data_IF_645784269802
#
_entry.id   IF_645784269802
#
_cell.length_a   1.000
_cell.length_b   1.000
_cell.length_c   1.000
_cell.angle_alpha   90.00
_cell.angle_beta   90.00
_cell.angle_gamma   90.00
#
_symmetry.space_group_name_H-M   'P 1'
#
loop_
_entity.id
_entity.type
_entity.pdbx_description
1 polymer ?
#
# COMPACT_ATOMS: atom_id res chain seq x y z
N UNK A 1 26.13 0.57 -24.20
CA UNK A 1 27.86 0.96 -24.79
C UNK A 1 27.71 1.60 -25.70
N UNK A 2 28.25 1.29 -27.15
CA UNK A 2 28.71 2.18 -28.06
C UNK A 2 27.88 3.58 -28.57
N UNK A 3 27.43 3.83 -28.20
CA UNK A 3 26.90 4.90 -28.05
C UNK A 3 27.86 6.29 -27.06
N UNK A 4 28.64 5.25 -25.66
CA UNK A 4 29.45 6.03 -25.12
C UNK A 4 28.73 7.21 -23.93
N UNK A 5 27.24 7.19 -23.91
CA UNK A 5 26.47 7.52 -22.49
C UNK A 5 27.58 7.94 -21.04
N UNK A 6 27.83 8.50 -20.68
CA UNK A 6 28.45 9.06 -19.49
C UNK A 6 27.43 8.52 -18.39
N UNK A 7 28.28 8.02 -17.67
CA UNK A 7 26.95 7.51 -16.37
C UNK A 7 26.77 8.46 -15.51
N UNK A 8 27.24 9.74 -15.05
CA UNK A 8 26.73 11.18 -14.37
C UNK A 8 26.94 11.96 -15.31
N UNK A 9 25.75 12.39 -16.21
CA UNK A 9 25.16 13.03 -17.37
C UNK A 9 23.89 13.14 -17.70
N UNK A 10 22.98 14.04 -17.86
CA UNK A 10 21.52 14.69 -18.70
C UNK A 10 22.07 13.88 -19.94
N UNK A 11 21.30 12.94 -20.46
CA UNK A 11 21.75 12.35 -21.83
C UNK A 11 20.17 12.90 -22.51
N UNK A 12 20.85 13.73 -23.81
CA UNK A 12 20.06 14.45 -24.64
C UNK A 12 19.95 13.95 -25.76
N UNK A 13 18.53 12.88 -26.36
CA UNK A 13 18.52 11.97 -28.13
C UNK A 13 17.96 13.60 -28.90
N UNK A 14 18.59 14.15 -29.69
CA UNK A 14 17.86 14.60 -30.92
C UNK A 14 17.42 14.24 -31.83
N UNK A 15 15.96 14.29 -32.28
CA UNK A 15 15.84 13.03 -33.08
C UNK A 15 14.71 14.25 -34.38
N UNK A 16 15.69 14.50 -35.88
CA UNK A 16 15.41 15.36 -36.91
C UNK A 16 14.69 14.48 -37.77
N UNK A 17 13.48 15.14 -38.31
CA UNK A 17 12.75 14.86 -39.32
C UNK A 17 11.85 15.45 -39.93
N UNK A 18 11.56 15.64 -41.49
CA UNK A 18 10.63 16.30 -42.04
C UNK A 18 9.11 15.40 -42.36
N UNK A 19 9.45 13.93 -41.52
CA UNK A 19 8.21 13.35 -42.10
C UNK A 19 7.36 12.27 -40.78
N UNK A 20 6.39 11.03 -41.01
CA UNK A 20 5.70 10.53 -40.06
C UNK A 20 6.90 9.59 -40.17
N UNK A 21 6.57 8.61 -38.61
CA UNK A 21 7.42 7.61 -38.51
C UNK A 21 6.31 6.28 -38.91
N UNK A 22 7.25 5.02 -38.85
CA UNK A 22 6.99 3.78 -38.86
C UNK A 22 7.21 2.85 -37.37
N UNK A 23 6.19 2.64 -37.19
CA UNK A 23 5.53 1.42 -35.72
C UNK A 23 5.34 0.47 -35.54
N UNK A 24 5.78 -0.28 -34.87
CA UNK A 24 5.28 -2.19 -34.42
C UNK A 24 3.89 -2.18 -35.64
N UNK A 25 3.96 -3.46 -35.96
CA UNK A 25 2.89 -3.92 -37.24
C UNK A 25 3.57 -2.96 -38.50
N UNK A 26 4.26 -2.07 -39.01
CA UNK A 26 4.20 -1.21 -40.21
C UNK A 26 5.15 -2.38 -41.00
N UNK A 27 6.18 -3.45 -40.43
CA UNK A 27 7.54 -3.79 -41.10
C UNK A 27 6.74 -5.61 -41.39
N UNK A 28 5.05 -5.66 -41.15
CA UNK A 28 4.18 -6.57 -42.00
C UNK A 28 4.00 -6.54 -43.11
N UNK A 29 4.31 -5.26 -44.07
CA UNK A 29 3.77 -4.84 -45.36
C UNK A 29 5.36 -5.36 -45.87
N UNK A 30 6.37 -5.05 -45.12
CA UNK A 30 7.54 -6.12 -46.15
C UNK A 30 8.11 -7.13 -45.58
N UNK A 31 7.24 -8.03 -45.18
CA UNK A 31 7.39 -9.69 -45.05
C UNK A 31 7.75 -9.73 -43.32
N UNK A 32 7.96 -8.95 -42.35
CA UNK A 32 8.89 -8.74 -41.38
C UNK A 32 8.03 -8.48 -40.37
N UNK A 33 7.90 -9.59 -39.36
CA UNK A 33 6.86 -10.16 -38.78
C UNK A 33 7.50 -10.58 -36.97
N UNK A 34 8.25 -10.58 -37.21
CA UNK A 34 9.42 -10.82 -35.93
C UNK A 34 9.48 -9.57 -34.54
N UNK A 35 8.88 -9.25 -33.76
CA UNK A 35 8.42 -8.36 -32.65
C UNK A 35 9.92 -7.59 -32.77
N UNK A 36 9.91 -6.59 -32.27
CA UNK A 36 11.49 -5.58 -31.67
C UNK A 36 11.99 -6.47 -30.34
N UNK A 37 12.91 -7.32 -30.07
CA UNK A 37 13.21 -7.19 -28.96
C UNK A 37 14.20 -6.52 -28.22
N UNK A 38 14.17 -5.14 -28.05
CA UNK A 38 14.67 -3.96 -27.50
C UNK A 38 16.11 -3.83 -27.23
N UNK A 39 16.58 -4.96 -27.77
CA UNK A 39 18.25 -4.94 -27.82
C UNK A 39 19.01 -4.72 -28.16
N UNK A 40 20.82 -4.32 -28.50
CA UNK A 40 21.36 -3.33 -29.05
C UNK A 40 22.15 -4.52 -30.33
N UNK A 41 21.35 -4.40 -31.49
CA UNK A 41 22.16 -4.96 -32.86
C UNK A 41 23.09 -4.35 -33.54
N UNK A 42 24.00 -3.50 -33.29
CA UNK A 42 25.02 -2.32 -34.31
C UNK A 42 26.20 -3.60 -34.33
N UNK A 43 26.67 -2.91 -35.72
CA UNK A 43 27.93 -3.91 -36.03
C UNK A 43 29.26 -2.64 -35.52
N UNK A 44 30.41 -3.49 -35.49
CA UNK A 44 31.86 -3.01 -35.19
C UNK A 44 32.08 -1.26 -35.92
N UNK A 45 30.82 -1.41 -36.68
CA UNK A 45 31.11 0.26 -37.59
C UNK A 45 29.66 0.94 -37.22
N UNK A 46 28.96 0.78 -36.79
CA UNK A 46 27.88 1.51 -36.24
C UNK A 46 26.27 0.84 -36.96
N UNK A 47 26.28 0.16 -38.17
CA UNK A 47 25.16 0.12 -38.45
C UNK A 47 24.27 -0.81 -37.74
N UNK A 48 22.84 -0.58 -37.92
CA UNK A 48 22.19 -1.78 -37.21
C UNK A 48 21.88 -2.69 -38.16
N UNK A 49 21.95 -4.20 -37.35
CA UNK A 49 21.82 -5.37 -38.44
C UNK A 49 20.47 -6.44 -39.01
N UNK A 50 19.45 -5.94 -37.31
CA UNK A 50 18.61 -6.33 -37.78
C UNK A 50 17.20 -5.51 -38.27
N UNK A 51 17.43 -4.67 -39.13
CA UNK A 51 16.42 -3.73 -39.90
C UNK A 51 15.53 -4.61 -41.10
N UNK A 52 16.11 -6.00 -41.09
CA UNK A 52 15.31 -6.47 -42.14
C UNK A 52 14.66 -8.02 -41.53
N UNK A 53 15.33 -8.33 -39.96
CA UNK A 53 14.72 -9.29 -39.38
C UNK A 53 13.40 -8.78 -38.31
N UNK A 54 13.93 -7.77 -37.35
CA UNK A 54 13.04 -6.97 -36.18
C UNK A 54 11.61 -5.96 -37.13
N UNK A 55 10.87 -6.25 -36.32
CA UNK A 55 9.81 -5.25 -37.00
C UNK A 55 10.05 -3.85 -35.72
N UNK A 56 9.91 -2.82 -36.12
CA UNK A 56 9.48 -1.05 -35.86
C UNK A 56 9.02 -1.87 -34.38
N UNK A 57 10.05 -1.09 -33.39
CA UNK A 57 9.38 -0.79 -32.07
C UNK A 57 8.00 0.13 -31.68
N UNK A 58 7.38 -0.72 -30.84
CA UNK A 58 6.22 -0.20 -30.06
C UNK A 58 6.56 1.14 -29.59
N UNK A 59 5.47 1.75 -29.40
CA UNK A 59 5.68 3.21 -28.57
C UNK A 59 6.00 2.63 -27.06
N UNK A 60 5.40 1.84 -26.21
CA UNK A 60 5.66 0.98 -25.33
C UNK A 60 6.97 0.72 -25.13
N UNK A 61 7.74 -0.28 -26.00
CA UNK A 61 9.10 -0.28 -26.27
C UNK A 61 9.95 0.41 -25.88
N UNK A 62 9.60 1.81 -26.58
CA UNK A 62 10.34 3.16 -26.65
C UNK A 62 10.40 3.78 -25.05
N UNK A 63 9.14 3.84 -24.56
CA UNK A 63 8.81 4.51 -23.40
C UNK A 63 9.68 4.14 -22.28
N UNK A 64 9.52 2.55 -22.33
CA UNK A 64 10.54 1.71 -21.12
C UNK A 64 12.17 1.49 -21.81
N UNK A 65 12.69 1.98 -22.81
CA UNK A 65 13.87 2.26 -22.91
C UNK A 65 14.62 4.09 -22.97
N UNK A 66 13.48 4.74 -22.80
CA UNK A 66 13.82 6.70 -22.61
C UNK A 66 13.98 6.18 -21.19
N UNK A 67 13.29 5.51 -20.34
CA UNK A 67 12.61 5.75 -18.64
C UNK A 67 13.91 4.62 -18.24
N UNK A 68 14.23 3.98 -18.81
CA UNK A 68 15.36 2.76 -18.22
C UNK A 68 16.91 3.28 -18.16
N UNK A 69 17.07 3.90 -19.74
CA UNK A 69 18.32 4.56 -19.64
C UNK A 69 18.24 6.32 -19.39
N UNK A 70 17.52 6.57 -19.06
CA UNK A 70 17.26 8.25 -18.76
C UNK A 70 17.55 9.22 -19.34
N UNK A 71 16.74 8.59 -20.62
CA UNK A 71 16.79 9.56 -21.85
C UNK A 71 16.07 11.05 -21.75
N UNK A 72 16.25 11.99 -22.40
CA UNK A 72 15.60 13.01 -22.82
C UNK A 72 15.09 12.91 -24.23
N UNK A 73 14.17 12.96 -24.94
CA UNK A 73 14.01 12.97 -26.39
C UNK A 73 13.52 14.30 -26.70
N UNK A 74 14.71 14.87 -27.97
CA UNK A 74 13.78 16.07 -28.14
C UNK A 74 13.93 15.72 -29.64
N UNK A 75 12.45 15.83 -30.46
CA UNK A 75 11.55 15.88 -31.54
C UNK A 75 11.83 17.16 -32.19
N UNK A 76 13.01 17.34 -33.13
CA UNK A 76 12.54 18.36 -34.00
C UNK A 76 12.22 18.37 -35.19
N UNK A 77 11.29 18.62 -35.44
CA UNK A 77 10.70 18.48 -36.88
C UNK A 77 10.12 19.90 -37.47
N UNK A 78 9.69 19.63 -38.91
CA UNK A 78 9.22 20.38 -39.51
C UNK A 78 7.38 20.74 -39.02
N UNK A 79 7.16 22.37 -39.58
CA UNK A 79 5.90 22.59 -39.14
C UNK A 79 4.89 21.39 -39.15
N UNK A 80 4.85 21.06 -40.36
CA UNK A 80 3.64 20.60 -40.87
C UNK A 80 3.68 18.78 -39.71
N UNK A 81 5.04 18.58 -39.80
CA UNK A 81 5.18 17.47 -38.44
C UNK A 81 4.79 17.63 -37.07
N UNK A 82 5.06 18.70 -36.75
CA UNK A 82 4.74 19.29 -34.98
C UNK A 82 3.56 18.40 -34.64
N UNK A 83 2.88 18.78 -35.39
CA UNK A 83 1.36 18.01 -33.66
C UNK A 83 1.30 16.83 -34.00
N UNK A 84 1.76 16.02 -34.94
CA UNK A 84 1.91 13.98 -34.74
C UNK A 84 2.91 13.80 -33.55
N UNK A 85 4.28 14.89 -33.66
CA UNK A 85 5.03 14.72 -32.81
C UNK A 85 4.58 14.82 -31.24
N UNK A 86 4.17 16.52 -31.05
CA UNK A 86 2.99 16.64 -29.55
C UNK A 86 2.50 15.78 -29.30
N UNK A 87 1.48 15.11 -30.20
CA UNK A 87 0.93 14.09 -29.38
C UNK A 87 1.47 12.72 -29.04
N UNK A 88 2.68 12.60 -30.34
CA UNK A 88 3.77 11.38 -29.45
C UNK A 88 4.27 11.78 -28.17
N UNK A 89 4.83 12.61 -27.88
CA UNK A 89 5.65 13.71 -26.89
C UNK A 89 5.14 13.24 -25.65
N UNK A 90 2.97 13.55 -25.99
CA UNK A 90 2.27 13.21 -24.67
C UNK A 90 2.45 11.90 -24.25
N UNK A 91 3.28 10.67 -24.78
CA UNK A 91 3.24 9.83 -24.60
C UNK A 91 4.32 8.36 -24.10
N UNK A 92 5.64 9.86 -24.30
CA UNK A 92 6.41 9.58 -23.98
C UNK A 92 7.36 10.68 -22.65
N UNK A 93 7.45 9.80 -21.82
CA UNK A 93 8.25 10.64 -20.76
C UNK A 93 9.57 11.16 -20.92
N UNK A 94 10.11 12.16 -20.41
CA UNK A 94 10.95 12.92 -20.14
C UNK A 94 11.52 13.05 -22.39
N UNK A 95 10.31 13.39 -23.10
CA UNK A 95 10.20 13.60 -24.11
C UNK A 95 9.94 14.97 -24.96
N UNK A 96 10.59 15.79 -25.70
CA UNK A 96 9.58 17.29 -25.88
C UNK A 96 9.68 17.72 -27.67
N UNK A 97 8.75 18.30 -28.17
CA UNK A 97 8.78 18.88 -29.44
C UNK A 97 9.18 19.89 -30.02
N UNK A 98 10.01 20.49 -30.95
CA UNK A 98 10.06 21.76 -31.58
C UNK A 98 10.45 21.89 -32.63
N UNK A 99 9.59 22.82 -33.34
CA UNK A 99 9.86 23.40 -34.91
C UNK A 99 10.89 23.59 -35.61
N UNK A 100 11.27 22.84 -36.33
CA UNK A 100 13.05 22.73 -36.84
C UNK A 100 12.38 23.44 -38.43
N UNK A 101 13.02 24.44 -38.91
CA UNK A 101 12.95 25.38 -39.95
C UNK A 101 13.40 24.14 -41.17
N UNK A 102 13.14 24.81 -42.04
CA UNK A 102 12.87 23.62 -43.11
C UNK A 102 14.38 23.57 -43.44
N UNK A 103 15.59 24.26 -43.66
CA UNK A 103 16.89 24.52 -43.90
C UNK A 103 17.94 24.20 -42.38
N UNK A 104 16.61 24.00 -41.52
CA UNK A 104 17.35 23.42 -40.47
C UNK A 104 18.23 24.29 -39.67
N UNK A 105 18.12 25.37 -39.99
CA UNK A 105 19.01 26.85 -39.13
C UNK A 105 18.63 27.14 -38.17
N UNK A 106 17.46 26.85 -37.32
CA UNK A 106 17.31 27.12 -36.01
C UNK A 106 17.85 25.76 -35.11
N UNK A 107 18.50 24.77 -35.41
CA UNK A 107 18.28 23.59 -34.58
C UNK A 107 19.04 23.76 -33.35
N UNK A 108 20.17 24.60 -33.33
CA UNK A 108 20.99 24.94 -32.13
C UNK A 108 20.26 25.45 -31.02
N UNK A 109 19.13 26.59 -31.38
CA UNK A 109 18.83 27.47 -30.52
C UNK A 109 17.39 26.74 -29.94
N UNK A 110 16.49 25.64 -30.56
CA UNK A 110 15.83 25.00 -30.73
C UNK A 110 16.31 23.81 -29.47
N UNK A 111 17.45 22.89 -29.82
CA UNK A 111 18.61 21.89 -28.70
C UNK A 111 18.48 22.85 -27.55
N UNK A 112 18.89 24.28 -27.54
CA UNK A 112 19.45 25.36 -26.14
C UNK A 112 18.02 25.51 -25.68
N UNK A 113 17.08 25.67 -25.95
CA UNK A 113 15.54 25.78 -25.79
C UNK A 113 15.02 25.20 -24.57
N UNK A 114 15.27 23.38 -25.53
CA UNK A 114 14.59 22.20 -24.89
C UNK A 114 15.60 21.88 -23.78
N UNK A 115 16.80 21.52 -23.86
CA UNK A 115 17.72 22.14 -22.61
C UNK A 115 17.19 22.57 -21.41
N UNK A 116 16.69 24.12 -21.51
CA UNK A 116 16.39 25.19 -20.68
C UNK A 116 14.74 24.84 -19.90
N UNK A 117 14.21 24.06 -20.81
CA UNK A 117 12.61 23.61 -20.61
C UNK A 117 13.34 22.10 -19.59
N UNK A 118 14.29 21.37 -20.23
CA UNK A 118 14.19 19.99 -19.27
C UNK A 118 15.02 20.26 -17.99
N UNK A 119 16.22 21.39 -18.15
CA UNK A 119 16.41 22.20 -16.46
C UNK A 119 15.45 22.69 -16.21
N UNK A 120 14.31 23.36 -16.28
CA UNK A 120 13.59 23.93 -15.71
C UNK A 120 12.70 23.56 -15.42
N UNK A 121 12.55 22.18 -14.56
CA UNK A 121 11.17 21.30 -14.05
C UNK A 121 12.13 20.10 -13.68
N UNK A 122 11.72 19.52 -12.99
CA UNK A 122 12.09 18.26 -12.14
C UNK A 122 10.72 17.44 -12.12
N UNK A 123 10.22 16.26 -12.62
CA UNK A 123 9.29 15.52 -12.62
C UNK A 123 9.57 14.25 -11.53
N UNK A 124 9.06 13.45 -10.64
CA UNK A 124 9.77 12.09 -9.90
C UNK A 124 8.54 11.87 -10.74
N UNK A 125 8.92 10.34 -10.11
CA UNK A 125 8.70 8.88 -10.94
C UNK A 125 9.14 7.51 -10.20
N UNK A 126 8.82 6.57 -10.66
CA UNK A 126 8.87 5.48 -9.45
C UNK A 126 8.55 4.39 -10.99
N UNK A 127 9.23 3.16 -9.60
CA UNK A 127 9.18 1.67 -10.83
C UNK A 127 8.68 0.66 -9.91
N UNK A 128 7.14 1.24 -9.43
CA UNK A 128 6.30 0.23 -8.44
C UNK A 128 5.39 -0.44 -9.29
N UNK A 129 5.98 -2.15 -9.75
CA UNK A 129 4.47 -2.58 -10.32
C UNK A 129 3.58 -3.42 -9.70
N UNK A 130 2.57 -2.35 -9.27
CA UNK A 130 1.79 -2.77 -8.61
C UNK A 130 0.67 -2.42 -7.99
N UNK A 131 -0.67 -2.81 -7.60
CA UNK A 131 -2.02 -2.24 -7.00
C UNK A 131 -2.03 -1.84 -5.55
N UNK A 132 -1.50 -3.11 -5.01
CA UNK A 132 -1.54 -2.82 -3.15
C UNK A 132 -0.97 -1.29 -2.77
N UNK A 133 0.32 -0.85 -3.56
CA UNK A 133 1.30 0.05 -2.89
C UNK A 133 0.54 1.74 -3.90
N UNK A 134 0.62 2.53 -3.37
CA UNK A 134 0.22 3.87 -3.34
C UNK A 134 0.64 4.90 -2.92
N UNK A 135 1.70 5.64 -3.98
CA UNK A 135 1.67 6.53 -3.97
C UNK A 135 1.63 8.10 -4.59
N UNK A 136 1.71 9.04 -3.27
CA UNK A 136 1.13 10.00 -3.63
C UNK A 136 2.01 11.42 -3.56
N UNK A 137 2.60 12.01 -4.33
CA UNK A 137 3.58 13.41 -4.65
C UNK A 137 2.81 14.08 -4.44
N UNK A 138 3.24 15.01 -3.31
CA UNK A 138 3.13 16.87 -3.07
C UNK A 138 4.28 17.47 -3.22
N UNK A 139 4.46 18.39 -3.94
CA UNK A 139 5.49 19.46 -4.25
C UNK A 139 5.19 21.13 -3.83
N UNK A 140 6.50 21.48 -3.28
CA UNK A 140 6.24 22.97 -2.39
C UNK A 140 6.96 24.22 -3.39
N UNK A 141 7.14 24.06 -4.56
CA UNK A 141 7.83 24.39 -5.45
C UNK A 141 7.60 26.21 -5.25
N UNK A 142 6.36 26.42 -5.61
CA UNK A 142 6.25 27.86 -5.82
C UNK A 142 5.31 28.68 -4.29
N UNK A 143 5.90 27.62 -3.45
CA UNK A 143 5.30 28.60 -1.75
C UNK A 143 4.03 27.89 -1.19
N UNK A 144 3.08 26.82 -2.14
CA UNK A 144 1.95 26.34 -1.78
C UNK A 144 2.45 24.98 -1.91
N UNK A 145 1.82 24.12 -1.43
CA UNK A 145 1.78 22.53 -1.55
C UNK A 145 0.89 22.43 -2.44
N UNK A 146 0.74 21.78 -2.94
CA UNK A 146 0.34 21.13 -4.27
C UNK A 146 0.82 19.46 -4.27
N UNK A 147 -1.01 19.10 -4.70
CA UNK A 147 -0.53 17.09 -5.43
C UNK A 147 -0.61 17.03 -6.27
N UNK A 148 1.11 17.21 -6.55
CA UNK A 148 1.60 17.20 -8.00
C UNK A 148 2.97 16.37 -7.87
N UNK A 149 3.59 15.78 -8.86
CA UNK A 149 4.91 14.70 -8.73
C UNK A 149 5.95 15.68 -9.62
N UNK A 150 5.35 17.19 -9.98
CA UNK A 150 5.87 17.89 -11.11
C UNK A 150 6.56 19.23 -10.41
N UNK A 151 7.73 20.11 -10.71
CA UNK A 151 7.52 21.31 -10.45
C UNK A 151 8.16 21.76 -11.20
N UNK A 152 8.24 22.99 -11.85
CA UNK A 152 7.87 24.17 -13.19
C UNK A 152 8.70 24.98 -12.70
N UNK A 153 9.27 25.94 -13.47
CA UNK A 153 10.10 27.19 -13.56
C UNK A 153 11.16 27.03 -12.51
N UNK A 154 11.69 26.07 -12.70
CA UNK A 154 13.18 26.04 -11.55
C UNK A 154 14.37 26.64 -12.59
N UNK A 155 15.06 27.35 -11.58
CA UNK A 155 16.50 28.00 -12.60
C UNK A 155 17.56 27.03 -11.83
N UNK A 156 18.46 26.82 -12.55
CA UNK A 156 19.89 25.91 -12.14
C UNK A 156 20.14 26.90 -10.89
N UNK A 157 20.58 25.42 -9.52
CA UNK A 157 20.96 25.88 -8.56
C UNK A 157 19.95 25.90 -7.46
N UNK A 158 18.33 25.66 -7.47
CA UNK A 158 17.54 25.78 -6.93
C UNK A 158 17.21 24.52 -6.55
N UNK A 159 17.10 24.31 -5.40
CA UNK A 159 16.72 22.91 -4.62
C UNK A 159 15.27 23.02 -4.10
N UNK A 160 14.65 21.96 -4.63
CA UNK A 160 12.94 21.22 -4.48
C UNK A 160 13.18 20.40 -3.65
N UNK A 161 11.94 20.36 -3.00
CA UNK A 161 11.24 19.36 -1.45
C UNK A 161 10.01 18.79 -2.45
N UNK A 162 10.34 17.22 -2.73
CA UNK A 162 9.14 16.87 -2.32
C UNK A 162 8.32 15.80 -1.43
N UNK A 163 7.39 15.88 -1.12
CA UNK A 163 6.76 15.09 0.05
C UNK A 163 5.91 13.64 -0.51
N UNK A 164 6.34 12.82 -0.12
CA UNK A 164 5.44 11.18 -1.10
C UNK A 164 5.03 10.87 0.41
N UNK A 165 3.72 10.22 0.06
CA UNK A 165 3.13 9.31 0.97
C UNK A 165 2.98 8.38 0.39
N UNK A 166 3.41 6.92 1.37
CA UNK A 166 3.22 5.91 1.09
C UNK A 166 1.98 5.37 1.56
N UNK A 167 1.07 4.27 0.80
CA UNK A 167 0.28 3.51 1.45
C UNK A 167 -0.23 2.08 1.17
N UNK A 168 -0.17 1.52 1.45
CA UNK A 168 -0.64 0.03 1.27
C UNK A 168 -2.20 -0.29 1.21
N UNK A 169 -3.09 -0.82 0.74
CA UNK A 169 -4.32 -1.47 0.79
C UNK A 169 -4.54 -2.68 1.48
N UNK A 170 -3.87 -3.70 1.64
CA UNK A 170 -3.60 -4.62 2.64
C UNK A 170 -2.69 -5.35 2.56
N UNK A 171 -2.46 -6.29 3.61
CA UNK A 171 -1.46 -7.03 3.72
C UNK A 171 -0.81 -8.28 2.92
N UNK A 172 0.07 -8.62 2.19
CA UNK A 172 -0.13 -9.82 1.57
C UNK A 172 0.02 -11.55 2.15
N UNK A 173 -0.74 -11.73 2.15
CA UNK A 173 -0.25 -13.55 2.67
C UNK A 173 0.97 -14.00 2.61
N UNK A 174 1.64 -13.93 1.33
CA UNK A 174 2.54 -14.35 1.45
C UNK A 174 3.83 -13.62 1.77
N UNK A 175 4.74 -13.97 2.84
CA UNK A 175 5.64 -13.38 3.57
C UNK A 175 6.54 -12.77 2.36
N UNK A 176 7.13 -13.39 1.68
CA UNK A 176 7.54 -12.60 0.43
C UNK A 176 7.54 -11.50 -0.16
N UNK A 177 6.21 -11.19 -0.14
CA UNK A 177 5.23 -10.11 -0.79
C UNK A 177 5.09 -8.74 0.23
N UNK A 178 5.66 -9.19 1.04
CA UNK A 178 5.25 -8.11 2.33
C UNK A 178 6.77 -7.51 2.88
N UNK A 179 7.77 -7.37 1.91
CA UNK A 179 8.96 -6.88 1.79
C UNK A 179 8.95 -6.14 0.32
N UNK A 180 8.94 -5.13 0.17
CA UNK A 180 9.73 -4.67 -1.26
C UNK A 180 10.26 -3.62 -1.58
N UNK A 181 11.42 -3.59 -2.42
CA UNK A 181 12.57 -2.55 -2.64
C UNK A 181 11.96 -2.24 -4.07
N UNK A 182 11.82 -0.58 -3.98
CA UNK A 182 11.72 0.22 -4.76
C UNK A 182 12.07 1.48 -5.21
N UNK A 183 12.44 2.56 -5.69
CA UNK A 183 13.25 3.62 -6.58
C UNK A 183 12.36 4.71 -7.06
N UNK A 184 12.31 5.13 -5.90
CA UNK A 184 11.76 7.15 -6.45
C UNK A 184 12.73 7.47 -7.09
N UNK A 185 12.27 8.45 -8.33
CA UNK A 185 13.57 9.05 -9.25
C UNK A 185 13.18 10.19 -9.60
N UNK A 186 13.88 10.98 -9.76
CA UNK A 186 13.68 11.99 -10.71
C UNK A 186 14.09 12.13 -12.37
N UNK A 187 12.73 12.01 -13.32
CA UNK A 187 13.19 11.79 -14.77
C UNK A 187 13.97 12.50 -15.60
N UNK A 188 14.83 11.72 -16.23
CA UNK A 188 16.12 12.17 -17.34
C UNK A 188 17.37 12.41 -16.43
N UNK A 189 17.48 11.65 -15.08
CA UNK A 189 18.15 12.26 -13.90
C UNK A 189 18.81 10.68 -13.40
N UNK A 190 19.89 10.31 -13.25
CA UNK A 190 20.81 9.21 -12.23
C UNK A 190 20.45 9.00 -10.96
N UNK A 191 20.15 9.85 -10.43
CA UNK A 191 19.93 9.86 -8.89
C UNK A 191 19.17 9.07 -8.59
N UNK A 192 18.91 8.53 -7.84
CA UNK A 192 17.27 7.35 -7.43
C UNK A 192 17.52 7.75 -5.73
N UNK A 193 16.15 7.20 -5.11
CA UNK A 193 15.55 6.96 -3.54
C UNK A 193 15.61 6.16 -3.82
N UNK A 194 16.15 5.00 -2.94
CA UNK A 194 15.90 3.29 -2.86
C UNK A 194 15.13 3.68 -1.38
N UNK A 195 13.93 2.39 -1.50
CA UNK A 195 12.75 2.75 -0.25
C UNK A 195 12.52 0.54 0.00
N UNK A 196 13.33 0.73 0.91
CA UNK A 196 13.22 -1.20 1.39
C UNK A 196 11.38 -0.24 2.61
N UNK A 197 11.02 -1.16 1.77
CA UNK A 197 9.29 -1.38 2.33
C UNK A 197 9.16 -2.68 3.25
N UNK A 198 8.78 -2.77 4.36
CA UNK A 198 8.95 -3.71 5.49
C UNK A 198 7.00 -3.59 5.74
N UNK A 199 6.54 -4.45 5.47
CA UNK A 199 4.84 -4.39 5.89
C UNK A 199 4.78 -5.20 7.63
N UNK A 200 4.32 -4.57 8.32
CA UNK A 200 4.02 -4.96 9.35
C UNK A 200 2.63 -5.53 9.66
N UNK A 201 2.43 -6.84 9.19
CA UNK A 201 1.65 -7.52 9.04
C UNK A 201 0.95 -8.30 10.27
N UNK A 202 1.87 -8.86 10.96
CA UNK A 202 1.52 -9.49 12.33
C UNK A 202 1.96 -8.78 13.28
N UNK A 203 0.96 -8.76 14.44
CA UNK A 203 1.72 -8.56 16.30
C UNK A 203 3.32 -9.24 16.38
N UNK A 204 3.89 -8.79 17.04
CA UNK A 204 5.18 -9.08 17.78
C UNK A 204 4.77 -10.30 18.77
N UNK A 205 3.68 -10.59 19.39
CA UNK A 205 3.21 -11.29 20.24
C UNK A 205 2.46 -12.81 19.39
N UNK A 206 2.25 -12.69 17.99
CA UNK A 206 1.69 -13.83 17.21
C UNK A 206 3.29 -14.64 16.69
N UNK A 207 4.22 -14.03 16.79
CA UNK A 207 5.65 -14.58 16.76
C UNK A 207 5.33 -16.15 16.84
N UNK A 208 6.15 -17.41 15.46
CA UNK A 208 6.20 -18.95 15.97
C UNK A 208 6.63 -18.86 16.89
N UNK A 209 7.74 -18.50 17.66
CA UNK A 209 8.52 -18.39 19.25
C UNK A 209 8.06 -18.46 20.10
N UNK A 210 6.86 -17.41 20.06
CA UNK A 210 6.23 -17.46 21.34
C UNK A 210 4.89 -17.98 21.16
N UNK A 211 4.20 -18.33 20.72
CA UNK A 211 2.80 -19.20 20.45
C UNK A 211 3.56 -20.34 21.60
N UNK A 212 2.93 -20.97 22.07
CA UNK A 212 2.52 -21.60 23.60
C UNK A 212 1.47 -22.74 22.83
N UNK A 213 1.91 -23.89 21.69
CA UNK A 213 1.40 -24.55 20.90
C UNK A 213 0.24 -25.67 22.22
N UNK A 214 -0.42 -26.18 22.31
CA UNK A 214 -0.47 -27.07 23.29
C UNK A 214 -0.54 -26.62 24.89
N UNK A 215 -0.88 -25.64 25.07
CA UNK A 215 -0.46 -24.70 26.47
C UNK A 215 -1.12 -25.56 27.20
N UNK A 216 -0.61 -25.42 28.31
CA UNK A 216 -1.17 -25.62 29.68
C UNK A 216 -2.46 -24.92 30.40
N UNK A 217 -1.74 -22.90 30.13
CA UNK A 217 -2.80 -22.40 29.91
C UNK A 217 -4.28 -22.26 29.40
N UNK A 218 -4.37 -23.67 28.30
CA UNK A 218 -5.78 -23.26 27.50
C UNK A 218 -6.35 -25.21 27.58
N UNK A 219 -6.77 -25.43 29.10
CA UNK A 219 -7.40 -26.36 29.69
C UNK A 219 -5.88 -27.91 29.40
N UNK A 220 -4.92 -27.80 29.50
CA UNK A 220 -4.18 -28.47 29.55
C UNK A 220 -3.77 -28.84 28.12
N UNK A 221 -3.62 -28.25 27.32
CA UNK A 221 -3.79 -28.57 26.17
C UNK A 221 -4.63 -28.44 24.76
N UNK A 222 -5.70 -28.04 25.29
CA UNK A 222 -6.97 -28.06 24.23
C UNK A 222 -6.97 -26.68 23.10
N UNK A 223 -6.02 -25.82 23.45
CA UNK A 223 -5.59 -24.99 22.29
C UNK A 223 -4.36 -24.46 22.28
N UNK A 224 -3.71 -23.35 21.97
CA UNK A 224 -2.29 -22.54 21.22
C UNK A 224 -2.56 -21.10 22.35
N UNK A 225 -1.81 -21.15 23.14
CA UNK A 225 -1.78 -19.99 23.83
C UNK A 225 -0.88 -18.60 23.03
N UNK A 226 -1.61 -17.52 22.48
CA UNK A 226 -0.74 -16.60 21.80
C UNK A 226 -1.54 -15.45 22.01
N UNK A 227 -0.04 -14.27 21.84
CA UNK A 227 -1.09 -12.87 22.52
C UNK A 227 -1.92 -13.34 23.57
N UNK A 228 -1.50 -13.56 24.46
CA UNK A 228 -2.54 -13.81 26.20
C UNK A 228 -4.12 -14.21 25.74
N UNK A 229 -4.19 -14.93 24.65
CA UNK A 229 -5.57 -15.61 24.23
C UNK A 229 -5.20 -16.97 23.85
N UNK A 230 -6.22 -17.74 24.42
CA UNK A 230 -6.48 -19.45 23.84
C UNK A 230 -6.83 -19.23 22.32
N UNK A 231 -6.21 -19.89 21.55
CA UNK A 231 -6.99 -20.46 20.28
C UNK A 231 -7.03 -21.70 20.39
N UNK A 232 -8.27 -21.91 21.05
CA UNK A 232 -9.21 -23.55 20.95
C UNK A 232 -8.76 -24.40 19.39
N UNK A 233 -8.67 -25.46 20.22
CA UNK A 233 -9.20 -26.43 19.29
C UNK A 233 -9.97 -26.79 18.60
N UNK A 234 -10.53 -27.79 17.70
CA UNK A 234 -11.56 -27.87 17.27
C UNK A 234 -12.45 -28.38 18.33
N UNK A 235 -13.59 -27.94 18.22
CA UNK A 235 -14.91 -28.52 19.26
C UNK A 235 -14.30 -28.30 20.55
N UNK A 236 -13.95 -27.25 20.69
CA UNK A 236 -13.11 -26.82 22.64
C UNK A 236 -13.50 -25.08 21.90
N UNK A 237 -13.71 -24.40 22.88
CA UNK A 237 -14.49 -23.08 23.40
C UNK A 237 -14.27 -22.38 24.58
N UNK A 238 -14.32 -21.27 24.82
CA UNK A 238 -14.10 -20.47 26.12
C UNK A 238 -13.01 -19.56 26.19
N UNK A 239 -12.62 -18.95 27.44
CA UNK A 239 -11.63 -18.10 27.41
C UNK A 239 -10.27 -18.97 27.63
N UNK A 240 -10.31 -20.35 28.64
CA UNK A 240 -8.97 -21.03 28.23
C UNK A 240 -9.26 -22.23 27.84
N UNK A 241 -10.24 -22.34 26.78
CA UNK A 241 -10.94 -23.92 26.01
C UNK A 241 -11.78 -24.50 26.65
N UNK A 242 -12.10 -24.51 27.89
CA UNK A 242 -12.19 -25.45 29.24
C UNK A 242 -13.58 -26.62 28.82
N UNK A 243 -14.16 -25.64 28.22
CA UNK A 243 -15.83 -25.96 27.31
C UNK A 243 -15.50 -26.89 26.44
N UNK A 244 -16.10 -28.40 25.80
CA UNK A 244 -16.64 -29.49 25.01
C UNK A 244 -17.90 -28.59 23.76
N UNK A 245 -17.49 -28.13 22.55
CA UNK A 245 -18.26 -27.96 21.93
C UNK A 245 -19.82 -29.60 21.57
N UNK A 246 -20.96 -29.19 21.91
CA UNK A 246 -22.07 -30.35 21.86
C UNK A 246 -21.77 -30.34 20.07
N UNK A 247 -23.03 -31.25 19.71
CA UNK A 247 -23.53 -31.11 18.71
C UNK A 247 -24.15 -29.92 18.22
N UNK A 248 -24.22 -28.83 19.20
CA UNK A 248 -25.06 -27.24 19.33
C UNK A 248 -23.90 -26.47 18.98
N UNK A 249 -24.23 -25.45 18.56
CA UNK A 249 -23.29 -24.18 17.83
C UNK A 249 -22.69 -23.84 19.10
N UNK A 250 -21.57 -23.39 19.38
CA UNK A 250 -20.79 -22.68 20.72
C UNK A 250 -21.43 -21.31 20.57
N UNK A 251 -21.90 -20.53 19.62
CA UNK A 251 -22.82 -20.03 19.98
C UNK A 251 -24.38 -20.01 20.81
N UNK A 252 -24.82 -21.19 20.33
CA UNK A 252 -26.05 -21.69 21.28
C UNK A 252 -25.76 -21.16 22.89
N UNK A 253 -24.29 -22.07 23.09
CA UNK A 253 -24.20 -21.91 24.88
C UNK A 253 -24.22 -20.57 25.10
N UNK A 254 -24.29 -19.79 24.62
CA UNK A 254 -23.48 -18.38 24.99
C UNK A 254 -24.98 -17.79 25.36
N UNK A 255 -25.80 -18.33 24.57
CA UNK A 255 -27.41 -17.52 25.24
C UNK A 255 -28.27 -18.02 26.36
N UNK A 256 -26.77 -19.27 27.11
CA UNK A 256 -27.47 -20.01 27.86
C UNK A 256 -27.13 -19.13 29.56
N UNK A 257 -26.71 -18.27 29.32
CA UNK A 257 -25.86 -17.20 29.99
C UNK A 257 -26.67 -15.53 30.43
N UNK A 258 -27.72 -15.30 28.69
CA UNK A 258 -28.73 -14.35 28.96
C UNK A 258 -29.87 -14.39 29.62
N UNK A 259 -30.13 -13.45 30.04
CA UNK A 259 -31.67 -13.09 30.82
C UNK A 259 -32.53 -12.70 29.98
N UNK A 260 -33.00 -13.33 29.58
CA UNK A 260 -34.17 -12.39 28.17
C UNK A 260 -33.47 -12.01 27.01
N UNK A 261 -33.93 -10.46 27.35
CA UNK A 261 -33.46 -9.60 26.30
C UNK A 261 -32.45 -9.03 26.95
N UNK A 262 -31.41 -9.07 27.48
CA UNK A 262 -30.37 -8.79 28.56
C UNK A 262 -29.18 -8.15 27.07
N UNK A 263 -28.88 -7.22 27.04
CA UNK A 263 -27.68 -6.68 25.78
C UNK A 263 -26.69 -7.37 26.29
N UNK A 264 -26.28 -8.10 27.53
CA UNK A 264 -24.50 -8.55 28.08
C UNK A 264 -25.43 -10.10 28.49
N UNK A 265 -24.19 -10.93 28.24
CA UNK A 265 -24.11 -12.24 29.10
C UNK A 265 -24.05 -11.84 30.53
N UNK A 266 -24.69 -13.13 31.61
CA UNK A 266 -24.75 -12.83 32.93
C UNK A 266 -24.93 -11.48 33.72
N UNK A 267 -25.94 -10.52 32.73
CA UNK A 267 -26.84 -9.27 33.43
C UNK A 267 -25.08 -8.09 33.32
N UNK A 268 -24.36 -8.46 32.74
CA UNK A 268 -23.19 -7.66 32.91
C UNK A 268 -22.07 -7.44 34.31
N UNK A 269 -22.82 -8.67 35.37
CA UNK A 269 -21.92 -8.48 36.38
C UNK A 269 -21.54 -10.17 36.82
N UNK A 270 -20.76 -10.56 35.54
CA UNK A 270 -19.91 -12.13 36.35
C UNK A 270 -19.72 -12.81 34.46
N UNK A 271 -18.73 -14.10 34.77
CA UNK A 271 -18.49 -14.55 33.38
C UNK A 271 -19.23 -15.32 33.30
N UNK A 272 -19.87 -15.80 32.04
CA UNK A 272 -20.56 -16.69 31.59
C UNK A 272 -19.55 -17.51 30.78
N UNK A 273 -19.49 -18.79 31.31
CA UNK A 273 -18.41 -20.27 31.52
C UNK A 273 -19.35 -21.25 31.05
N UNK A 274 -19.01 -21.91 29.71
CA UNK A 274 -19.79 -23.05 29.12
C UNK A 274 -21.06 -22.54 29.58
N UNK A 275 -21.87 -21.36 29.16
CA UNK A 275 -23.18 -21.42 29.01
C UNK A 275 -23.99 -21.04 30.63
N UNK A 276 -22.86 -21.22 31.89
CA UNK A 276 -23.10 -21.12 32.83
C UNK A 276 -22.44 -19.11 33.40
N UNK A 277 -23.28 -19.11 34.30
CA UNK A 277 -22.96 -17.45 34.61
C UNK A 277 -22.11 -17.88 36.19
N UNK A 278 -20.89 -17.38 36.14
CA UNK A 278 -20.25 -17.36 37.41
C UNK A 278 -19.78 -15.77 37.60
N UNK A 279 -20.73 -15.78 38.82
CA UNK A 279 -20.70 -14.02 39.38
C UNK A 279 -19.46 -13.41 39.76
N UNK A 280 -19.12 -12.24 39.49
CA UNK A 280 -18.15 -10.95 40.14
C UNK A 280 -17.74 -11.70 41.48
N UNK A 281 -16.65 -11.64 42.03
CA UNK A 281 -16.45 -11.47 43.68
C UNK A 281 -16.21 -9.87 43.57
N UNK A 282 -16.65 -9.50 44.75
CA UNK A 282 -16.59 -8.08 45.54
C UNK A 282 -15.66 -7.93 46.62
N UNK A 283 -14.79 -6.69 46.72
CA UNK A 283 -13.95 -6.34 47.69
C UNK A 283 -14.20 -6.92 49.13
N UNK A 284 -15.16 -6.55 49.51
CA UNK A 284 -16.11 -7.35 50.92
C UNK A 284 -16.69 -8.60 50.38
N UNK A 285 -16.15 -9.46 51.54
CA UNK A 285 -16.74 -10.68 51.04
C UNK A 285 -18.08 -11.05 51.66
N UNK A 286 -18.84 -9.96 52.72
CA UNK A 286 -20.09 -9.75 52.73
C UNK A 286 -21.43 -9.02 51.83
N UNK A 287 -20.79 -8.79 50.54
CA UNK A 287 -21.26 -8.20 49.34
C UNK A 287 -21.15 -9.26 48.23
N UNK A 288 -22.31 -9.68 47.81
CA UNK A 288 -22.49 -10.86 46.82
C UNK A 288 -23.52 -10.39 45.37
N UNK A 289 -22.96 -10.38 44.45
CA UNK A 289 -23.37 -10.46 43.52
C UNK A 289 -23.77 -12.42 43.06
N UNK A 290 -25.70 -12.67 42.94
CA UNK A 290 -25.70 -13.85 42.68
C UNK A 290 -26.78 -13.92 41.98
N UNK A 291 -27.58 -14.66 41.61
CA UNK A 291 -28.41 -15.53 40.12
C UNK A 291 -28.03 -15.90 39.38
N UNK A 292 -28.79 -16.59 38.55
CA UNK A 292 -28.66 -17.36 37.68
C UNK A 292 -27.45 -17.19 36.48
N UNK A 293 -28.13 -15.96 36.31
CA UNK A 293 -27.32 -14.86 35.20
C UNK A 293 -26.37 -13.79 36.20
N UNK A 294 -26.49 -13.75 36.83
CA UNK A 294 -25.30 -12.68 38.27
C UNK A 294 -26.81 -11.66 38.12
N UNK A 295 -28.24 -11.49 38.27
CA UNK A 295 -28.85 -10.16 38.01
C UNK A 295 -29.37 -10.25 39.41
N UNK A 296 -29.04 -10.35 40.91
CA UNK A 296 -29.48 -9.96 42.06
C UNK A 296 -28.04 -9.84 42.68
N UNK A 297 -28.14 -9.22 43.78
CA UNK A 297 -26.86 -8.61 44.77
C UNK A 297 -27.89 -7.93 46.10
N UNK A 298 -27.11 -8.19 46.75
CA UNK A 298 -27.45 -7.90 48.43
C UNK A 298 -26.63 -6.24 48.85
N UNK A 299 -26.47 -5.54 47.81
CA UNK A 299 -25.98 -4.42 48.50
C UNK A 299 -26.11 -3.31 48.15
N UNK A 300 -26.97 -3.17 46.54
CA UNK A 300 -27.81 -2.00 46.13
C UNK A 300 -29.15 -1.61 46.98
N UNK A 301 -29.01 -2.29 47.49
CA UNK A 301 -30.44 -1.79 48.79
C UNK A 301 -30.28 0.06 48.90
N UNK A 302 -31.33 1.04 49.55
CA UNK A 302 -31.13 2.26 49.89
C UNK A 302 -30.55 2.16 51.14
N UNK A 303 -29.69 3.00 51.13
CA UNK A 303 -28.64 3.31 52.19
C UNK A 303 -29.22 4.09 53.60
N UNK A 304 -29.32 4.18 54.71
CA UNK A 304 -29.52 5.21 55.81
C UNK A 304 -28.10 5.17 56.33
N UNK A 305 -28.05 6.19 57.29
CA UNK A 305 -26.72 6.48 58.39
C UNK A 305 -25.79 5.39 57.68
N UNK A 306 -25.31 5.50 56.45
CA UNK A 306 -24.37 4.16 55.96
C UNK A 306 -24.52 3.09 56.12
N UNK A 307 -25.81 2.39 56.51
CA UNK A 307 -26.45 1.14 56.33
C UNK A 307 -26.74 0.77 55.79
N UNK A 308 -27.08 -0.51 54.79
CA UNK A 308 -27.91 -1.30 54.07
C UNK A 308 -29.07 -1.02 54.66
N UNK A 309 -30.36 -1.04 54.21
CA UNK A 309 -31.73 -0.99 54.68
C UNK A 309 -31.39 -0.93 56.28
N UNK A 310 -30.83 0.18 56.36
CA UNK A 310 -31.47 0.44 58.43
C UNK A 310 -30.64 -0.68 59.04
N UNK A 311 -29.78 -1.46 58.92
CA UNK A 311 -29.58 -2.79 59.17
C UNK A 311 -30.65 -3.75 60.07
N UNK A 312 -31.90 -3.65 59.54
CA UNK A 312 -33.11 -4.13 59.87
C UNK A 312 -33.48 -5.36 59.19
N UNK A 313 -33.05 -5.03 57.98
CA UNK A 313 -33.84 -6.16 56.44
C UNK A 313 -32.74 -6.46 55.44
N UNK A 314 -32.85 -7.71 55.34
CA UNK A 314 -32.31 -8.20 54.55
C UNK A 314 -32.31 -7.92 52.77
N UNK A 315 -31.45 -7.62 52.61
CA UNK A 315 -31.01 -6.65 50.90
C UNK A 315 -31.45 -7.65 50.31
N UNK A 316 -32.25 -8.02 49.21
CA UNK A 316 -32.03 -8.47 47.97
C UNK A 316 -32.37 -7.67 46.72
N UNK A 317 -31.55 -7.53 45.85
CA UNK A 317 -32.11 -6.40 44.44
C UNK A 317 -31.69 -7.23 43.38
N UNK A 318 -32.91 -6.76 42.55
CA UNK A 318 -32.44 -7.55 40.99
C UNK A 318 -32.27 -6.06 40.13
N UNK A 319 -30.79 -6.68 39.45
CA UNK A 319 -29.92 -5.55 38.74
C UNK A 319 -30.44 -5.63 37.04
N UNK A 320 -31.52 -4.13 37.17
CA UNK A 320 -32.23 -3.58 35.85
C UNK A 320 -30.44 -3.12 35.50
N UNK A 321 -30.73 -3.43 34.14
CA UNK A 321 -29.39 -3.27 33.26
C UNK A 321 -29.89 -1.61 33.09
N UNK A 322 -28.80 -0.75 33.15
CA UNK A 322 -29.47 0.66 32.50
C UNK A 322 -29.81 0.37 31.35
N UNK A 323 -30.66 0.70 30.30
CA UNK A 323 -30.91 0.74 28.68
C UNK A 323 -30.08 2.19 29.08
N UNK A 324 -28.94 2.39 28.31
CA UNK A 324 -28.45 3.37 27.53
C UNK A 324 -28.60 3.35 26.28
N UNK A 325 -30.09 4.34 26.22
CA UNK A 325 -29.81 4.92 24.62
C UNK A 325 -28.77 5.68 24.25
#
# INVERSE_FOLDING_TARGET
DDIGWRNKSRKLLVFSTDNAFHYAGDGRLGGIIVPNDEKCHLDDRGYYTMSDELDYPSLSQINRQIRDHKINMIFAVTKDQVSLYETLSKRLVGSSTGELENDSSNVVDLVRQQYDKITSAVEMTDDLDGTNIRLSYFSSCLRKQEQTNICRGLKVGQNVTFEVNLEYAFCPQEESERTKTFHIFPVGLQDQLTVHLEMMCECECENAIKEERFSPKCSDGNGTFECGICNCNAQRYGKECECAASDADPFSEVKGCFNGDDSRPCSGNGQCRCGRCYCDSRANPDEKTYGKYCECNNFSCDKKDGKTCNGKLICSTYIVGDYFD
#
